data_IF_271581426872
#
_entry.id   IF_271581426872
#
_cell.length_a   1.000
_cell.length_b   1.000
_cell.length_c   1.000
_cell.angle_alpha   90.00
_cell.angle_beta   90.00
_cell.angle_gamma   90.00
#
_symmetry.space_group_name_H-M   'P 1'
#
loop_
_entity.id
_entity.type
_entity.pdbx_description
1 polymer ?
#
# COMPACT_ATOMS: atom_id res chain seq x y z
N UNK A 1 3.54 15.41 42.53
CA UNK A 1 4.23 14.91 41.54
C UNK A 1 4.91 16.35 40.41
N UNK A 2 6.58 16.47 40.95
CA UNK A 2 6.96 17.54 40.18
C UNK A 2 7.56 17.45 39.16
N UNK A 3 6.87 18.13 37.52
CA UNK A 3 6.61 18.04 36.47
C UNK A 3 8.54 17.83 36.64
N UNK A 4 9.28 16.64 35.81
CA UNK A 4 10.91 17.09 35.52
C UNK A 4 10.87 16.91 33.99
N UNK A 5 11.27 18.40 33.42
CA UNK A 5 11.25 18.63 32.33
C UNK A 5 12.58 17.59 31.41
N UNK A 6 13.58 17.28 31.57
CA UNK A 6 14.10 15.86 31.19
C UNK A 6 13.58 15.02 30.98
N UNK A 7 12.73 14.72 31.85
CA UNK A 7 11.90 12.84 31.41
C UNK A 7 11.41 13.30 30.13
N UNK A 8 10.62 14.82 29.85
CA UNK A 8 9.81 15.10 29.08
C UNK A 8 10.80 14.89 27.62
N UNK A 9 11.86 15.37 27.46
CA UNK A 9 12.67 15.53 26.58
C UNK A 9 13.56 14.67 26.23
N UNK A 10 13.68 13.76 26.81
CA UNK A 10 13.94 11.98 26.68
C UNK A 10 12.67 11.37 25.99
N UNK A 11 11.64 11.23 26.51
CA UNK A 11 10.19 11.10 25.64
C UNK A 11 10.17 11.54 24.28
N UNK A 12 10.64 12.95 24.11
CA UNK A 12 10.49 12.99 22.68
C UNK A 12 11.48 12.64 21.39
N UNK A 13 12.41 12.20 22.43
CA UNK A 13 13.55 12.08 21.47
C UNK A 13 13.62 10.72 20.83
N UNK A 14 12.53 10.28 22.21
CA UNK A 14 12.27 8.37 22.02
C UNK A 14 11.01 8.48 20.78
N UNK A 15 10.32 9.65 20.65
CA UNK A 15 9.06 9.68 20.07
C UNK A 15 9.71 9.88 18.37
N UNK A 16 10.77 10.50 18.33
CA UNK A 16 10.95 10.74 16.89
C UNK A 16 12.18 10.07 16.53
N UNK A 17 12.89 9.30 17.74
CA UNK A 17 13.13 7.92 16.73
C UNK A 17 12.35 6.95 16.43
N UNK A 18 11.03 6.44 16.98
CA UNK A 18 10.64 5.46 16.43
C UNK A 18 9.85 6.11 15.59
N UNK A 19 9.42 7.49 15.40
CA UNK A 19 8.87 7.33 14.12
C UNK A 19 9.40 7.40 12.89
N UNK A 20 10.86 7.88 12.68
CA UNK A 20 11.98 7.32 11.89
C UNK A 20 11.64 5.92 11.33
N UNK A 21 12.04 5.07 12.68
CA UNK A 21 12.02 3.64 12.70
C UNK A 21 10.32 3.22 11.91
N UNK A 22 9.50 3.71 12.44
CA UNK A 22 8.11 3.12 11.61
C UNK A 22 8.11 3.71 10.21
N UNK A 23 8.97 4.72 9.80
CA UNK A 23 8.87 5.10 8.15
C UNK A 23 9.83 4.19 7.54
N UNK A 24 10.67 3.14 7.87
CA UNK A 24 11.57 2.65 7.52
C UNK A 24 10.92 1.31 7.25
N UNK A 25 10.36 0.68 8.57
CA UNK A 25 9.20 -0.49 8.61
C UNK A 25 8.20 -0.86 7.93
N UNK A 26 7.52 0.73 7.26
CA UNK A 26 6.45 0.68 6.65
C UNK A 26 6.92 0.61 4.90
N UNK A 27 8.27 1.47 4.72
CA UNK A 27 8.97 1.19 3.19
C UNK A 27 9.25 -0.26 3.24
N UNK A 28 9.45 -0.78 3.94
CA UNK A 28 10.06 -2.42 3.78
C UNK A 28 8.64 -3.05 3.61
N UNK A 29 7.93 -2.86 4.22
CA UNK A 29 6.42 -4.03 4.58
C UNK A 29 5.74 -3.46 2.83
N UNK A 30 5.81 -1.95 2.44
CA UNK A 30 5.51 -1.50 1.49
C UNK A 30 5.95 -2.72 0.57
N UNK A 31 7.02 -2.31 0.17
CA UNK A 31 8.09 -3.51 -1.04
C UNK A 31 7.78 -5.22 -1.21
N UNK A 32 7.44 -5.35 0.17
CA UNK A 32 7.50 -6.67 0.71
C UNK A 32 5.40 -7.29 -0.47
N UNK A 33 4.60 -6.32 0.02
CA UNK A 33 3.65 -6.51 -0.59
C UNK A 33 3.30 -6.15 -2.14
N UNK A 34 3.77 -4.86 -2.41
CA UNK A 34 4.29 -4.57 -4.14
C UNK A 34 5.35 -6.35 -4.45
N UNK A 35 5.82 -6.93 -4.03
CA UNK A 35 6.41 -8.27 -4.34
C UNK A 35 5.27 -9.52 -4.66
N UNK A 36 4.74 -9.17 -3.04
CA UNK A 36 3.99 -10.60 -3.36
C UNK A 36 2.23 -10.13 -4.15
N UNK A 37 1.73 -9.24 -4.29
CA UNK A 37 0.50 -8.88 -4.81
C UNK A 37 0.85 -8.80 -6.66
N UNK A 38 2.33 -8.37 -6.84
CA UNK A 38 2.94 -8.56 -7.81
C UNK A 38 3.13 -9.56 -9.00
N UNK A 39 3.00 -10.83 -8.28
CA UNK A 39 2.66 -12.00 -8.79
C UNK A 39 1.97 -12.18 -9.49
N UNK A 40 -0.02 -11.58 -8.65
CA UNK A 40 -0.71 -11.81 -9.17
C UNK A 40 -1.10 -10.51 -10.02
N UNK A 41 -0.51 -9.30 -9.89
CA UNK A 41 -1.14 -8.33 -10.85
C UNK A 41 0.51 -7.39 -11.06
N UNK A 42 1.11 -7.60 -11.55
CA UNK A 42 2.59 -7.10 -11.95
C UNK A 42 2.02 -5.42 -12.52
N UNK A 43 1.73 -5.27 -13.44
CA UNK A 43 1.21 -3.85 -13.96
C UNK A 43 0.70 -3.18 -12.64
N UNK A 44 0.08 -3.10 -12.20
CA UNK A 44 -0.14 -2.18 -11.02
C UNK A 44 0.70 -1.47 -10.11
N UNK A 45 2.16 -2.04 -10.20
CA UNK A 45 2.95 -1.27 -9.39
C UNK A 45 3.57 -0.43 -10.06
N UNK A 46 3.38 -0.21 -11.58
CA UNK A 46 4.13 0.75 -12.29
C UNK A 46 3.06 1.90 -12.31
N UNK A 47 1.78 1.77 -12.31
CA UNK A 47 0.29 2.38 -12.08
C UNK A 47 0.50 3.21 -10.47
N UNK A 48 0.25 2.18 -9.88
CA UNK A 48 0.36 3.28 -8.18
C UNK A 48 1.95 2.79 -7.60
N UNK A 49 2.15 4.14 -7.98
CA UNK A 49 4.00 3.94 -7.03
C UNK A 49 3.67 4.78 -5.48
N UNK A 50 2.51 5.10 -5.36
CA UNK A 50 2.54 5.28 -3.85
C UNK A 50 2.48 4.47 -3.15
N UNK A 51 2.57 3.74 -1.86
CA UNK A 51 2.67 2.73 -1.01
C UNK A 51 1.12 2.83 -0.26
N UNK A 52 0.74 3.77 0.09
CA UNK A 52 -0.47 3.92 0.60
C UNK A 52 -1.55 3.65 -0.11
N UNK A 53 -2.30 4.29 -1.39
CA UNK A 53 -2.77 3.99 -2.20
C UNK A 53 -2.70 2.42 -2.72
N UNK A 54 -1.55 1.84 -2.91
CA UNK A 54 -1.23 0.69 -3.62
C UNK A 54 -1.94 -0.33 -2.29
N UNK A 55 -1.65 -0.19 -1.23
CA UNK A 55 -1.93 -1.41 -0.14
C UNK A 55 -3.98 -0.95 0.10
N UNK A 56 -4.68 0.28 -0.42
CA UNK A 56 -5.70 0.47 -0.49
C UNK A 56 -6.58 -0.25 -1.82
N UNK A 57 -5.83 -0.11 -2.88
CA UNK A 57 -5.67 -0.91 -3.98
C UNK A 57 -6.50 -2.67 -3.87
N UNK A 58 -5.03 -2.77 -3.35
CA UNK A 58 -4.87 -4.56 -3.38
C UNK A 58 -6.08 -4.53 -2.01
N UNK A 59 -6.51 -4.12 -1.08
CA UNK A 59 -7.85 -4.77 -0.08
C UNK A 59 -8.77 -4.33 -0.86
N UNK A 60 -9.28 -3.38 -1.54
CA UNK A 60 -10.53 -3.08 -2.24
C UNK A 60 -11.07 -4.21 -3.93
N UNK A 61 -9.66 -4.54 -4.26
CA UNK A 61 -9.90 -5.27 -5.27
C UNK A 61 -9.98 -6.59 -4.63
N UNK A 62 -8.87 -7.65 -4.08
CA UNK A 62 -8.85 -8.76 -3.55
C UNK A 62 -7.84 -9.09 -4.96
N UNK A 63 -9.10 -10.11 -5.77
CA UNK A 63 -8.48 -10.60 -6.89
C UNK A 63 -8.98 -9.92 -8.34
N UNK A 64 -8.13 -9.79 -9.39
CA UNK A 64 -7.91 -8.61 -10.66
C UNK A 64 -9.76 -8.99 -11.34
N UNK A 65 -10.44 -10.47 -11.14
CA UNK A 65 -11.16 -10.64 -11.61
C UNK A 65 -12.65 -9.30 -11.17
N UNK A 66 -12.30 -8.74 -10.22
CA UNK A 66 -13.36 -7.53 -9.19
C UNK A 66 -13.02 -6.61 -9.29
N UNK A 67 -11.90 -6.14 -9.96
CA UNK A 67 -11.69 -4.99 -10.59
C UNK A 67 -12.50 -4.39 -11.04
N UNK A 68 -12.83 -4.78 -12.52
CA UNK A 68 -14.21 -4.18 -13.15
C UNK A 68 -15.47 -3.87 -11.72
N UNK A 69 -15.97 -4.46 -11.27
CA UNK A 69 -17.18 -4.26 -10.38
C UNK A 69 -16.84 -3.17 -9.10
N UNK A 70 -15.68 -3.17 -8.74
CA UNK A 70 -14.76 -1.97 -7.94
C UNK A 70 -14.74 -0.06 -8.15
N UNK A 71 -15.01 0.08 -7.33
CA UNK A 71 -14.56 1.95 -7.70
C UNK A 71 -13.59 2.11 -6.86
N UNK A 72 -12.57 3.30 -7.56
CA UNK A 72 -11.40 2.92 -7.12
C UNK A 72 -11.22 4.99 -6.71
N UNK A 73 -12.33 4.94 -7.03
CA UNK A 73 -12.43 6.84 -6.89
C UNK A 73 -12.37 7.75 -5.51
N UNK A 74 -12.21 7.17 -4.68
CA UNK A 74 -11.73 7.17 -3.24
C UNK A 74 -10.54 7.02 -2.41
N UNK A 75 -9.34 6.61 -3.80
CA UNK A 75 -8.67 6.15 -3.34
C UNK A 75 -7.39 7.00 -4.46
N UNK A 76 -7.69 6.62 -5.84
CA UNK A 76 -7.05 7.03 -7.10
C UNK A 76 -7.81 8.19 -7.93
N UNK A 77 -7.20 9.12 -8.77
CA UNK A 77 -7.69 10.08 -9.50
C UNK A 77 -8.33 8.95 -10.92
N UNK A 78 -9.12 9.74 -11.62
CA UNK A 78 -10.04 9.06 -12.71
C UNK A 78 -8.96 8.22 -13.79
N UNK A 79 -7.62 9.01 -14.36
CA UNK A 79 -7.17 8.54 -15.34
C UNK A 79 -6.44 7.54 -14.53
N UNK A 80 -5.41 7.86 -13.43
CA UNK A 80 -4.91 6.29 -12.70
C UNK A 80 -6.04 4.72 -12.65
N UNK A 81 -7.38 5.33 -12.10
CA UNK A 81 -8.05 4.45 -11.80
C UNK A 81 -8.61 3.39 -13.49
N UNK A 82 -8.86 4.03 -14.70
CA UNK A 82 -8.81 4.03 -15.87
C UNK A 82 -7.40 3.16 -16.33
N UNK A 83 -6.52 3.74 -16.37
CA UNK A 83 -5.46 2.95 -16.56
C UNK A 83 -4.81 1.59 -15.77
N UNK A 84 -5.05 1.66 -14.74
CA UNK A 84 -5.76 -0.14 -13.89
C UNK A 84 -6.71 -0.78 -14.35
N UNK A 85 -7.72 -0.27 -15.07
CA UNK A 85 -8.72 -1.37 -15.33
C UNK A 85 -8.73 -2.02 -16.75
N UNK A 86 -7.58 -1.02 -17.64
CA UNK A 86 -7.39 -1.30 -18.74
C UNK A 86 -6.25 -2.06 -18.57
N UNK A 87 -4.84 -2.15 -17.72
CA UNK A 87 -4.14 -3.24 -17.57
C UNK A 87 -4.62 -4.63 -17.18
N UNK A 88 -5.57 -4.58 -16.55
CA UNK A 88 -6.09 -5.86 -15.65
C UNK A 88 -6.73 -6.62 -17.17
N UNK A 89 -7.58 -5.95 -18.13
CA UNK A 89 -7.47 -6.72 -19.40
C UNK A 89 -6.42 -7.34 -19.68
N UNK A 90 -5.46 -6.96 -20.08
CA UNK A 90 -4.03 -7.68 -20.23
C UNK A 90 -2.76 -8.44 -19.61
N UNK A 91 -3.09 -7.93 -18.47
CA UNK A 91 -2.47 -8.53 -17.37
C UNK A 91 -1.78 -10.01 -17.56
N UNK A 92 -0.60 -10.12 -17.00
CA UNK A 92 0.42 -11.18 -17.48
C UNK A 92 0.39 -11.94 -16.40
N UNK A 93 -0.40 -11.52 -14.95
CA UNK A 93 0.02 -12.36 -13.62
C UNK A 93 -0.39 -13.36 -13.45
N UNK A 94 -0.43 -13.95 -12.18
CA UNK A 94 -0.71 -15.68 -12.30
C UNK A 94 -2.49 -15.34 -11.66
N UNK A 95 -2.91 -16.29 -11.49
CA UNK A 95 -4.14 -16.39 -10.67
C UNK A 95 -3.75 -17.12 -9.50
N UNK A 96 -4.14 -16.25 -8.17
CA UNK A 96 -3.85 -16.57 -7.07
C UNK A 96 -5.57 -17.15 -6.25
N UNK A 97 -5.34 -18.33 -5.15
CA UNK A 97 -6.41 -19.12 -4.49
C UNK A 97 -7.46 -17.98 -3.41
N UNK A 98 -8.35 -18.01 -2.85
CA UNK A 98 -8.70 -17.61 -1.84
C UNK A 98 -8.15 -17.64 -0.48
N UNK A 99 -7.46 -18.89 -0.62
CA UNK A 99 -6.68 -18.97 0.75
C UNK A 99 -5.45 -18.26 0.97
N UNK A 100 -4.42 -17.91 -0.23
CA UNK A 100 -3.50 -16.94 -0.27
C UNK A 100 -3.71 -15.47 -0.27
#
# INVERSE_FOLDING_TARGET
LKFSPDKVDTMVVQAIGLLDELDKELNTYAMRVREWYGWHFPEMGKIVTENVPYAKVVKLMGMRTNCVSCDFSSILDEETEQELKEAVQISMGTEISDDD
#
